data_IF_124536168331
#
_entry.id   IF_124536168331
#
_cell.length_a   1.000
_cell.length_b   1.000
_cell.length_c   1.000
_cell.angle_alpha   90.00
_cell.angle_beta   90.00
_cell.angle_gamma   90.00
#
_symmetry.space_group_name_H-M   'P 1'
#
loop_
_entity.id
_entity.type
_entity.pdbx_description
1 polymer ?
#
# COMPACT_ATOMS: atom_id res chain seq x y z
N UNK A 1 -7.01 8.58 18.44
CA UNK A 1 -7.27 6.58 18.84
C UNK A 1 -5.99 6.53 17.63
N UNK A 2 -4.80 6.44 18.22
CA UNK A 2 -4.09 5.98 17.10
C UNK A 2 -3.51 4.46 17.61
N UNK A 3 -4.08 3.72 17.37
CA UNK A 3 -3.44 2.21 16.99
C UNK A 3 -2.28 2.05 17.04
N UNK A 4 -1.59 1.26 18.07
CA UNK A 4 -0.50 0.73 17.96
C UNK A 4 0.31 0.19 16.21
N UNK A 5 1.11 0.69 15.88
CA UNK A 5 2.04 0.23 14.61
C UNK A 5 2.01 -1.22 14.37
N UNK A 6 1.71 -1.75 15.43
CA UNK A 6 1.86 -3.52 15.62
C UNK A 6 0.17 -3.82 15.31
N UNK A 7 -0.90 -3.38 15.71
CA UNK A 7 -2.09 -3.41 15.21
C UNK A 7 -2.58 -3.08 13.90
N UNK A 8 -1.75 -2.98 12.91
CA UNK A 8 -1.79 -2.88 11.33
C UNK A 8 -1.20 -3.76 10.81
N UNK A 9 -1.84 -5.00 10.22
CA UNK A 9 -1.82 -5.99 9.52
C UNK A 9 -1.16 -5.76 7.97
N UNK A 10 -1.76 -4.53 7.26
CA UNK A 10 -1.01 -3.78 5.82
C UNK A 10 0.16 -3.29 6.27
N UNK A 11 0.48 -2.89 7.10
CA UNK A 11 1.64 -2.23 7.42
C UNK A 11 2.60 -3.19 7.84
N UNK A 12 2.65 -3.98 8.64
CA UNK A 12 3.10 -4.66 8.79
C UNK A 12 3.73 -5.85 7.57
N UNK A 13 2.66 -6.05 6.93
CA UNK A 13 3.19 -6.74 5.32
C UNK A 13 3.93 -5.70 4.30
N UNK A 14 3.64 -4.47 4.39
CA UNK A 14 4.22 -3.73 3.45
C UNK A 14 5.95 -3.60 4.34
N UNK A 15 6.26 -3.68 5.44
CA UNK A 15 7.36 -2.96 6.17
C UNK A 15 8.09 -4.46 6.07
N UNK A 16 7.48 -5.47 5.92
CA UNK A 16 8.40 -6.79 5.54
C UNK A 16 8.58 -6.89 3.93
N UNK A 17 7.74 -6.43 3.41
CA UNK A 17 7.67 -6.55 1.43
C UNK A 17 9.17 -5.70 1.62
N UNK A 18 9.26 -4.30 1.75
CA UNK A 18 10.88 -3.79 1.81
C UNK A 18 12.07 -3.96 2.68
N UNK A 19 11.83 -4.92 3.26
CA UNK A 19 12.76 -5.52 4.10
C UNK A 19 13.44 -6.73 3.54
N UNK A 20 12.49 -8.02 2.34
CA UNK A 20 12.42 -8.52 1.81
C UNK A 20 13.13 -7.85 0.63
N UNK A 21 13.10 -7.11 0.26
CA UNK A 21 13.56 -6.74 -1.20
C UNK A 21 14.83 -6.35 -1.10
N UNK A 22 15.28 -5.94 0.23
CA UNK A 22 16.92 -5.16 0.60
C UNK A 22 17.13 -6.65 0.74
N UNK A 23 17.44 -7.88 0.69
CA UNK A 23 17.69 -8.70 0.76
C UNK A 23 17.62 -9.64 -0.41
N UNK A 24 16.62 -9.58 -1.24
CA UNK A 24 16.47 -10.34 -2.68
C UNK A 24 17.47 -9.57 -3.57
N UNK A 25 17.86 -8.04 -3.34
CA UNK A 25 17.81 -6.99 -4.36
C UNK A 25 17.45 -6.81 -5.83
N UNK A 26 17.52 -5.46 -6.60
CA UNK A 26 17.11 -5.04 -7.90
C UNK A 26 16.98 -6.07 -8.88
N UNK A 27 17.97 -6.98 -8.71
CA UNK A 27 18.01 -8.31 -9.81
C UNK A 27 17.47 -9.39 -9.93
N UNK A 28 16.62 -9.73 -8.73
CA UNK A 28 16.17 -10.57 -8.67
C UNK A 28 14.28 -10.77 -9.48
N UNK A 29 14.30 -11.33 -9.89
CA UNK A 29 12.77 -11.35 -11.16
C UNK A 29 11.42 -11.36 -10.45
N UNK A 30 11.44 -10.91 -8.72
CA UNK A 30 10.00 -10.69 -8.58
C UNK A 30 10.32 -9.04 -7.40
N UNK A 31 11.30 -8.59 -7.74
CA UNK A 31 11.47 -7.32 -7.16
C UNK A 31 11.09 -6.36 -7.77
N UNK A 32 10.53 -6.02 -8.80
CA UNK A 32 9.52 -5.21 -9.85
C UNK A 32 8.26 -5.48 -9.20
N UNK A 33 7.88 -7.06 -9.49
CA UNK A 33 6.67 -6.70 -8.78
C UNK A 33 6.40 -6.46 -7.50
N UNK A 34 7.05 -6.85 -6.48
CA UNK A 34 7.24 -5.71 -4.88
C UNK A 34 7.41 -4.63 -4.57
N UNK A 35 8.24 -4.07 -5.61
CA UNK A 35 8.40 -2.54 -5.61
C UNK A 35 7.03 -1.89 -6.28
N UNK A 36 6.49 -2.56 -7.01
CA UNK A 36 5.22 -1.87 -7.53
C UNK A 36 4.21 -2.02 -6.46
N UNK A 37 4.10 -3.30 -6.02
CA UNK A 37 2.87 -3.49 -4.74
C UNK A 37 3.33 -2.60 -3.66
N UNK A 38 4.18 -2.76 -3.32
CA UNK A 38 4.66 -1.87 -1.79
C UNK A 38 4.16 -0.21 -2.00
N UNK A 39 4.47 0.12 -3.83
CA UNK A 39 4.20 1.45 -4.15
C UNK A 39 3.14 1.85 -4.17
N UNK A 40 2.56 0.90 -4.97
CA UNK A 40 0.73 0.79 -4.65
C UNK A 40 0.06 1.07 -3.42
N UNK A 41 0.15 0.22 -2.91
CA UNK A 41 -0.45 0.48 -1.47
C UNK A 41 -0.11 1.78 -0.61
N UNK A 42 1.10 2.32 -0.91
CA UNK A 42 1.29 3.30 -0.53
C UNK A 42 0.79 4.70 -0.59
N UNK A 43 0.88 4.70 -1.98
CA UNK A 43 -0.24 6.00 -2.86
C UNK A 43 -2.02 5.27 -2.07
N UNK A 44 -2.09 4.11 -2.42
CA UNK A 44 -3.87 4.25 -1.91
C UNK A 44 -3.81 4.69 -0.60
N UNK A 45 -2.66 4.27 0.95
CA UNK A 45 -2.90 4.73 1.69
C UNK A 45 -3.24 6.35 1.54
N UNK A 46 -2.16 7.06 0.80
CA UNK A 46 -2.26 8.57 1.13
C UNK A 46 -3.69 9.00 0.13
N UNK A 47 -3.83 8.66 -0.68
CA UNK A 47 -5.00 8.56 -1.07
C UNK A 47 -6.34 8.50 -0.15
N UNK A 48 -6.30 7.57 0.59
CA UNK A 48 -7.50 7.52 1.75
C UNK A 48 -7.38 8.61 2.62
N UNK A 49 -6.04 8.90 3.25
CA UNK A 49 -5.89 10.33 4.37
C UNK A 49 -6.20 11.34 3.99
N UNK A 50 -6.19 11.30 2.07
CA UNK A 50 -6.83 13.00 1.59
C UNK A 50 -8.01 13.19 1.04
N UNK A 51 -8.45 11.76 0.88
CA UNK A 51 -9.72 12.25 0.98
C UNK A 51 -10.53 11.80 2.07
N UNK A 52 -10.54 11.64 3.05
CA UNK A 52 -11.05 11.73 4.82
C UNK A 52 -10.48 13.18 4.86
N UNK A 53 -9.03 13.57 4.92
CA UNK A 53 -9.17 15.07 4.97
C UNK A 53 -10.20 15.92 4.24
N UNK A 54 -10.61 15.78 2.83
CA UNK A 54 -11.27 16.79 2.15
C UNK A 54 -12.60 16.70 2.02
N UNK A 55 -13.27 15.80 3.04
CA UNK A 55 -14.79 15.18 3.47
C UNK A 55 -15.54 14.45 3.07
N UNK A 56 -14.70 13.47 2.12
CA UNK A 56 -15.54 12.35 1.61
C UNK A 56 -16.51 12.42 0.42
N UNK A 57 -16.64 13.91 -0.21
CA UNK A 57 -17.64 14.11 -1.26
C UNK A 57 -17.07 13.32 -2.56
N UNK A 58 -16.14 13.09 -2.64
CA UNK A 58 -15.22 12.59 -3.84
C UNK A 58 -15.60 11.21 -4.51
N UNK A 59 -15.73 10.68 -5.51
CA UNK A 59 -16.09 9.15 -5.79
C UNK A 59 -14.88 8.32 -5.16
N UNK A 60 -14.99 7.41 -4.56
CA UNK A 60 -14.10 6.39 -3.86
C UNK A 60 -12.94 5.89 -4.81
N UNK A 61 -12.02 6.21 -4.63
CA UNK A 61 -10.97 5.80 -5.77
C UNK A 61 -10.58 4.35 -5.89
N UNK A 62 -10.73 3.80 -5.17
CA UNK A 62 -10.71 2.15 -4.95
C UNK A 62 -11.97 1.25 -5.23
N UNK A 63 -12.69 1.71 -6.57
CA UNK A 63 -13.53 1.32 -6.43
C UNK A 63 -13.49 -0.13 -7.83
N UNK A 64 -12.95 -1.27 -7.17
CA UNK A 64 -12.10 -1.98 -8.52
C UNK A 64 -13.47 -2.63 -9.56
N UNK A 65 -13.72 -2.18 -10.66
CA UNK A 65 -14.58 -2.18 -11.98
C UNK A 65 -13.45 -3.55 -12.39
N UNK A 66 -13.87 -4.82 -11.53
CA UNK A 66 -13.51 -6.21 -12.16
C UNK A 66 -14.13 -6.60 -13.74
N UNK A 67 -12.99 -6.94 -14.13
CA UNK A 67 -13.11 -7.04 -15.56
C UNK A 67 -14.57 -7.77 -16.09
N UNK A 68 -15.17 -7.25 -16.98
CA UNK A 68 -16.79 -7.34 -17.40
C UNK A 68 -16.24 -8.56 -18.53
#
# INVERSE_FOLDING_TARGET
MTGTPADNPVRAAVDKAEDEMIFIGPDHPYYPLLAELVSAVGKAWQQGYDQGRSGGHHPNPYTWTGFA
#
